data_IF_539566624144
#
_entry.id   IF_539566624144
#
_cell.length_a   1.000
_cell.length_b   1.000
_cell.length_c   1.000
_cell.angle_alpha   90.00
_cell.angle_beta   90.00
_cell.angle_gamma   90.00
#
_symmetry.space_group_name_H-M   'P 1'
#
loop_
_entity.id
_entity.type
_entity.pdbx_description
1 polymer ?
#
# COMPACT_ATOMS: atom_id res chain seq x y z
N UNK A 1 -14.71 10.28 19.34
CA UNK A 1 -14.65 9.20 19.11
C UNK A 1 -13.28 8.84 18.86
N UNK A 2 -12.54 7.74 19.86
CA UNK A 2 -11.07 7.14 19.18
C UNK A 2 -11.49 6.20 17.88
N UNK A 3 -10.88 6.85 16.64
CA UNK A 3 -11.09 6.13 15.63
C UNK A 3 -10.13 5.12 15.99
N UNK A 4 -10.63 3.69 15.58
CA UNK A 4 -9.88 2.27 15.73
C UNK A 4 -8.30 2.16 14.01
N UNK A 5 -7.53 2.74 14.65
CA UNK A 5 -6.67 2.68 13.54
C UNK A 5 -6.43 1.09 13.32
N UNK A 6 -6.52 0.73 11.93
CA UNK A 6 -6.06 -0.29 11.73
C UNK A 6 -4.70 -0.66 11.21
N UNK A 7 -3.92 -1.61 10.99
CA UNK A 7 -2.88 -2.30 10.73
C UNK A 7 -3.03 -2.67 9.38
N UNK A 8 -2.12 -2.06 8.34
CA UNK A 8 -2.19 -2.49 6.95
C UNK A 8 -0.89 -3.25 6.67
N UNK A 9 -0.45 -4.67 5.64
CA UNK A 9 0.71 -5.14 5.29
C UNK A 9 0.59 -4.52 3.91
N UNK A 10 1.57 -3.76 3.35
CA UNK A 10 1.51 -3.23 1.48
C UNK A 10 2.64 -3.79 1.43
N UNK A 11 1.84 -4.71 0.14
CA UNK A 11 3.02 -5.67 -0.97
C UNK A 11 2.50 -5.06 -2.12
N UNK A 12 3.38 -5.57 -2.77
CA UNK A 12 3.36 -5.84 -4.64
C UNK A 12 3.55 -6.70 -5.21
N UNK A 13 2.50 -7.44 -5.98
CA UNK A 13 2.57 -9.06 -6.85
C UNK A 13 4.29 -9.05 -7.15
N UNK A 14 4.82 -8.30 -7.57
CA UNK A 14 6.06 -8.78 -8.43
C UNK A 14 7.50 -8.25 -7.01
N UNK A 15 6.28 -7.89 -5.67
CA UNK A 15 7.82 -7.81 -4.71
C UNK A 15 8.34 -9.41 -3.89
N UNK A 16 8.89 -9.00 -2.77
CA UNK A 16 9.27 -9.76 -1.86
C UNK A 16 8.09 -9.95 -0.67
N UNK A 17 8.02 -10.87 0.10
CA UNK A 17 7.04 -10.68 1.11
C UNK A 17 8.19 -9.95 2.39
N UNK A 18 9.79 -9.89 2.38
CA UNK A 18 10.44 -8.93 2.71
C UNK A 18 10.51 -7.82 2.83
N UNK A 19 9.95 -7.23 1.25
CA UNK A 19 9.86 -6.29 0.76
C UNK A 19 8.39 -5.46 1.36
N UNK A 20 7.88 -6.10 1.95
CA UNK A 20 6.32 -5.57 2.31
C UNK A 20 6.29 -4.68 3.91
N UNK A 21 5.68 -3.53 3.54
CA UNK A 21 5.85 -2.57 4.56
C UNK A 21 4.70 -2.34 5.55
N UNK A 22 4.85 -1.84 7.05
CA UNK A 22 3.41 -1.88 7.68
C UNK A 22 3.41 -0.39 7.67
N UNK A 23 1.77 -0.38 7.70
CA UNK A 23 1.73 1.17 7.95
C UNK A 23 0.40 0.83 8.92
N UNK A 24 -0.34 2.27 9.88
CA UNK A 24 -1.14 2.23 10.84
C UNK A 24 -2.24 3.28 10.49
N UNK A 25 -3.78 3.38 10.22
CA UNK A 25 -4.21 4.31 9.59
C UNK A 25 -5.49 4.15 10.19
N UNK A 26 -6.05 5.18 10.40
CA UNK A 26 -7.61 5.33 10.39
C UNK A 26 -8.22 5.71 9.04
N UNK A 27 -7.95 5.49 8.06
CA UNK A 27 -8.44 5.47 6.42
C UNK A 27 -9.11 4.23 6.32
N UNK A 28 -10.18 4.32 5.71
CA UNK A 28 -10.87 3.57 4.97
C UNK A 28 -10.25 2.52 4.19
N UNK A 29 -10.52 1.14 3.91
CA UNK A 29 -10.21 0.53 3.35
C UNK A 29 -9.95 0.74 1.70
N UNK A 30 -11.17 0.98 0.94
CA UNK A 30 -10.86 1.62 -0.32
C UNK A 30 -10.76 2.92 -0.68
N UNK A 31 -10.71 4.14 0.32
CA UNK A 31 -9.75 5.13 0.14
C UNK A 31 -8.59 4.65 0.25
N UNK A 32 -7.72 4.38 0.83
CA UNK A 32 -6.45 3.62 1.13
C UNK A 32 -5.76 2.77 0.22
N UNK A 33 -6.90 1.95 -0.77
CA UNK A 33 -6.67 1.52 -2.37
C UNK A 33 -6.62 2.84 -3.04
N UNK A 34 -7.28 3.92 -3.08
CA UNK A 34 -7.34 4.27 -4.34
C UNK A 34 -6.26 5.06 -3.82
N UNK A 35 -5.55 5.99 -2.84
CA UNK A 35 -4.32 6.48 -2.39
C UNK A 35 -3.59 5.73 -2.89
N UNK A 36 -3.33 4.75 -3.01
CA UNK A 36 -1.67 3.46 -3.61
C UNK A 36 -1.97 3.38 -4.66
N UNK A 37 -3.40 3.57 -5.50
CA UNK A 37 -3.07 3.36 -6.94
C UNK A 37 -2.39 4.74 -7.31
N UNK A 38 -3.73 5.82 -6.92
CA UNK A 38 -2.95 6.96 -7.58
C UNK A 38 -1.18 7.40 -7.36
N UNK A 39 -1.00 6.85 -6.30
CA UNK A 39 0.50 7.09 -6.19
C UNK A 39 1.00 6.25 -7.03
N UNK A 40 1.13 5.40 -7.54
CA UNK A 40 1.63 4.31 -8.33
C UNK A 40 1.12 4.48 -10.02
N UNK A 41 0.00 4.89 -10.23
CA UNK A 41 -0.06 5.83 -11.43
C UNK A 41 0.79 7.04 -11.63
N UNK A 42 0.87 8.15 -10.45
CA UNK A 42 1.87 9.08 -10.50
C UNK A 42 3.52 8.94 -10.97
N UNK A 43 3.88 7.72 -10.52
CA UNK A 43 5.21 7.48 -10.09
C UNK A 43 5.25 6.85 -11.88
N UNK A 44 4.32 6.17 -12.88
CA UNK A 44 4.08 6.00 -13.61
C UNK A 44 4.42 7.23 -14.85
N UNK A 45 3.04 8.11 -14.40
CA UNK A 45 3.30 9.37 -15.14
C UNK A 45 4.34 9.89 -15.14
N UNK A 46 5.31 10.05 -14.31
CA UNK A 46 6.37 11.04 -14.45
C UNK A 46 7.83 10.37 -14.59
N UNK A 47 7.80 9.13 -14.03
CA UNK A 47 8.89 8.45 -13.95
C UNK A 47 9.26 7.51 -15.42
N UNK A 48 8.47 6.15 -15.47
CA UNK A 48 8.39 4.93 -16.01
C UNK A 48 7.15 4.47 -15.67
N UNK A 49 6.46 3.38 -17.15
CA UNK A 49 5.49 2.75 -17.03
C UNK A 49 5.87 1.33 -17.00
N UNK A 50 7.10 1.09 -17.33
CA UNK A 50 7.73 -0.51 -17.07
C UNK A 50 7.95 -0.56 -15.88
N UNK A 51 8.33 0.02 -14.96
CA UNK A 51 9.01 0.39 -13.20
C UNK A 51 8.20 0.22 -12.04
N UNK A 52 8.58 -0.54 -11.30
CA UNK A 52 7.70 -0.11 -9.67
C UNK A 52 8.15 0.89 -8.74
N UNK A 53 7.50 1.50 -7.95
CA UNK A 53 8.27 2.45 -7.32
C UNK A 53 8.52 0.96 -5.76
N UNK A 54 9.43 1.80 -4.91
CA UNK A 54 10.00 0.60 -3.97
C UNK A 54 8.48 0.64 -2.65
N UNK A 55 8.61 -0.23 -2.04
CA UNK A 55 7.47 -0.24 -1.00
C UNK A 55 8.30 0.57 0.30
N UNK A 56 9.65 0.61 0.26
CA UNK A 56 10.07 1.79 1.28
C UNK A 56 9.62 3.48 0.80
N UNK A 57 10.16 3.44 -0.47
CA UNK A 57 9.63 4.89 -1.02
C UNK A 57 8.02 4.92 -0.56
N UNK A 58 7.31 4.14 -0.86
CA UNK A 58 5.58 4.53 -0.59
C UNK A 58 5.53 4.92 0.95
N UNK A 59 6.51 4.05 1.74
CA UNK A 59 5.69 4.33 3.13
C UNK A 59 6.73 5.44 3.32
N UNK A 60 7.64 6.45 3.08
CA UNK A 60 8.08 7.71 3.39
C UNK A 60 6.71 8.61 2.39
N UNK A 61 6.41 8.32 1.54
CA UNK A 61 5.07 9.08 1.07
C UNK A 61 4.23 9.15 2.03
N UNK A 62 3.46 8.18 1.86
CA UNK A 62 2.07 7.51 3.12
C UNK A 62 2.90 8.43 4.74
N UNK A 63 3.88 8.02 5.04
CA UNK A 63 4.09 8.81 6.18
C UNK A 63 4.14 11.13 6.02
N UNK A 64 4.60 11.08 4.79
CA UNK A 64 4.94 12.37 4.88
C UNK A 64 3.29 13.14 4.22
N UNK A 65 2.73 12.68 4.13
CA UNK A 65 1.71 13.24 2.68
C UNK A 65 -0.04 12.77 3.13
N UNK A 66 0.11 11.80 3.57
CA UNK A 66 -1.23 11.46 4.51
C UNK A 66 -1.11 10.91 5.53
N UNK A 67 -0.86 11.55 6.61
CA UNK A 67 -1.31 11.38 7.97
C UNK A 67 -1.06 9.93 8.46
N UNK A 68 -0.21 8.75 7.70
CA UNK A 68 -0.04 7.51 7.92
C UNK A 68 1.41 6.79 8.87
N UNK A 69 0.91 6.36 9.60
CA UNK A 69 2.15 5.75 10.46
C UNK A 69 2.86 4.56 9.69
N UNK A 70 4.14 4.83 9.76
CA UNK A 70 4.71 3.70 9.45
C UNK A 70 5.43 2.75 10.69
N UNK A 71 5.04 1.93 11.16
CA UNK A 71 4.94 0.58 11.73
C UNK A 71 6.57 0.23 11.25
N UNK A 72 8.03 0.98 11.92
CA UNK A 72 9.26 0.60 12.01
C UNK A 72 9.68 -0.69 12.86
N UNK A 73 9.27 -0.84 13.49
CA UNK A 73 9.73 -2.59 14.52
C UNK A 73 8.27 -3.22 14.71
N UNK A 74 7.84 -4.30 14.36
CA UNK A 74 6.82 -5.52 14.30
C UNK A 74 7.81 -6.31 15.11
N UNK A 75 7.19 -6.44 15.73
CA UNK A 75 7.74 -7.97 17.61
C UNK A 75 7.45 -8.93 16.14
N UNK A 76 8.88 -9.59 16.52
CA UNK A 76 9.25 -10.66 15.32
C UNK A 76 8.50 -12.03 15.35
N UNK A 77 7.56 -12.32 16.35
CA UNK A 77 6.41 -13.42 16.61
C UNK A 77 5.03 -12.36 15.73
N UNK A 78 5.08 -11.48 15.40
CA UNK A 78 3.69 -11.20 14.50
C UNK A 78 4.31 -11.27 12.78
N UNK A 79 5.59 -10.97 12.60
CA UNK A 79 6.29 -11.26 11.63
C UNK A 79 6.12 -12.94 10.86
N UNK A 80 6.30 -13.79 12.23
CA UNK A 80 6.24 -14.63 11.87
C UNK A 80 4.74 -15.56 11.38
N UNK A 81 4.01 -14.82 12.24
CA UNK A 81 2.21 -15.58 12.08
C UNK A 81 1.79 -14.42 10.50
N UNK A 82 2.22 -13.36 10.27
CA UNK A 82 1.79 -12.60 9.29
C UNK A 82 2.59 -13.28 8.35
N UNK A 83 3.86 -13.47 7.50
CA UNK A 83 4.28 -14.44 6.74
C UNK A 83 3.47 -15.82 6.71
N UNK A 84 3.71 -16.39 7.40
CA UNK A 84 2.80 -17.93 7.34
C UNK A 84 1.39 -17.53 6.80
N UNK A 85 0.54 -16.69 7.21
CA UNK A 85 -0.66 -16.44 7.29
C UNK A 85 -1.08 -15.87 6.00
N UNK A 86 -0.11 -14.59 5.30
CA UNK A 86 -0.31 -14.24 4.01
C UNK A 86 0.42 -15.00 3.06
N UNK A 87 0.77 -16.26 3.20
CA UNK A 87 1.12 -16.95 1.81
C UNK A 87 -0.28 -17.48 0.98
N UNK A 88 -0.63 -16.57 0.06
CA UNK A 88 -1.66 -16.92 -0.55
C UNK A 88 -1.31 -18.10 -1.61
N UNK A 89 -1.79 -19.31 -1.30
CA UNK A 89 -1.82 -20.24 -2.16
C UNK A 89 -2.80 -19.86 -3.09
N UNK A 90 -2.85 -19.74 -4.34
CA UNK A 90 -2.83 -19.05 -5.80
C UNK A 90 -4.32 -18.89 -6.42
N UNK A 91 -5.56 -19.48 -5.45
CA UNK A 91 -6.36 -20.55 -5.48
C UNK A 91 -7.68 -19.50 -4.84
N UNK A 92 -7.79 -18.57 -4.29
CA UNK A 92 -8.73 -17.56 -3.63
C UNK A 92 -8.91 -16.35 -5.11
N UNK A 93 -10.52 -15.93 -5.02
CA UNK A 93 -11.27 -15.28 -5.47
C UNK A 93 -10.38 -14.00 -5.73
N UNK A 94 -11.23 -12.94 -7.22
CA UNK A 94 -10.17 -12.14 -7.51
C UNK A 94 -10.22 -10.63 -6.40
N UNK A 95 -11.04 -10.87 -5.37
CA UNK A 95 -11.05 -10.00 -4.46
C UNK A 95 -9.89 -9.92 -3.31
N UNK A 96 -9.51 -11.38 -3.10
CA UNK A 96 -8.10 -11.65 -2.44
C UNK A 96 -6.97 -11.32 -2.92
N UNK A 97 -6.75 -10.47 -4.44
CA UNK A 97 -5.70 -10.70 -5.31
C UNK A 97 -5.93 -8.85 -4.62
N UNK A 98 -6.59 -8.04 -4.59
CA UNK A 98 -5.70 -6.95 -3.67
C UNK A 98 -6.10 -6.90 -2.37
N UNK A 99 -7.06 -7.35 -1.58
CA UNK A 99 -7.51 -7.02 -0.35
C UNK A 99 -7.28 -8.92 0.26
N UNK A 100 -6.38 -8.98 1.78
CA UNK A 100 -6.43 -10.15 2.69
C UNK A 100 -6.70 -9.61 3.66
N UNK A 101 -7.86 -9.95 4.34
CA UNK A 101 -7.62 -9.91 6.39
C UNK A 101 -7.55 -11.52 6.81
N UNK A 102 -6.06 -10.55 7.99
CA UNK A 102 -5.90 -11.62 8.83
C UNK A 102 -6.00 -11.30 10.23
N UNK A 103 -7.35 -12.23 10.66
CA UNK A 103 -7.79 -12.48 11.85
C UNK A 103 -7.60 -12.92 12.58
N UNK A 104 -6.27 -13.75 12.51
CA UNK A 104 -5.26 -14.19 13.91
C UNK A 104 -3.99 -13.14 14.04
N UNK A 105 -4.01 -11.82 13.98
CA UNK A 105 -2.59 -11.57 13.68
C UNK A 105 -1.87 -11.42 15.11
N UNK A 106 -2.34 -12.37 16.17
CA UNK A 106 -2.24 -12.13 17.57
C UNK A 106 -2.15 -10.86 18.26
N UNK A 107 -2.38 -9.45 16.92
CA UNK A 107 -2.47 -8.03 17.64
C UNK A 107 -3.70 -7.72 18.04
N UNK A 108 -4.37 -8.54 18.82
CA UNK A 108 -5.90 -8.39 19.09
C UNK A 108 -6.94 -7.57 18.33
N UNK A 109 -6.29 -7.49 16.90
CA UNK A 109 -6.80 -7.02 15.72
C UNK A 109 -6.70 -7.47 14.53
N UNK A 110 -7.38 -7.53 13.17
CA UNK A 110 -7.21 -7.81 12.01
C UNK A 110 -6.35 -7.37 11.34
N UNK A 111 -5.38 -8.00 10.50
CA UNK A 111 -4.42 -6.87 10.01
C UNK A 111 -4.53 -7.21 8.28
N UNK A 112 -4.90 -5.95 7.53
CA UNK A 112 -5.21 -5.93 6.18
C UNK A 112 -4.01 -6.10 5.22
N UNK A 113 -3.18 -6.81 4.84
CA UNK A 113 -3.03 -7.02 3.64
C UNK A 113 -3.47 -6.09 2.29
N UNK A 114 -3.17 -4.99 1.44
CA UNK A 114 -3.40 -4.70 0.18
C UNK A 114 -1.91 -4.95 -0.46
N UNK A 115 -2.56 -5.42 -1.56
CA UNK A 115 -1.35 -5.54 -2.87
C UNK A 115 -1.70 -3.94 -3.78
N UNK A 116 -0.42 -3.61 -3.84
CA UNK A 116 -0.65 -2.42 -4.61
C UNK A 116 -0.88 -2.60 -5.87
N UNK A 117 -0.54 -3.90 -6.79
CA UNK A 117 -0.19 -3.87 -8.18
C UNK A 117 -1.66 -4.21 -8.47
N UNK A 118 -2.58 -4.75 -7.62
CA UNK A 118 -4.16 -5.01 -8.12
C UNK A 118 -4.86 -3.99 -7.53
N UNK A 119 -4.41 -2.98 -6.55
CA UNK A 119 -4.94 -1.82 -6.25
C UNK A 119 -4.63 -0.75 -7.60
N UNK A 120 -3.93 -0.61 -7.93
CA UNK A 120 -3.29 -0.21 -9.57
C UNK A 120 -4.04 -0.70 -10.45
N UNK A 121 -4.60 -1.44 -10.65
CA UNK A 121 -5.56 -2.36 -11.81
C UNK A 121 -6.82 -1.90 -11.69
N UNK A 122 -7.27 -2.06 -10.53
CA UNK A 122 -8.49 -1.59 -10.24
C UNK A 122 -9.16 -0.35 -10.35
N UNK A 123 -7.65 0.80 -10.06
CA UNK A 123 -7.98 2.13 -10.52
C UNK A 123 -7.83 2.49 -11.73
N UNK A 124 -6.71 1.80 -12.33
CA UNK A 124 -6.64 2.24 -13.98
C UNK A 124 -7.81 2.53 -14.65
N UNK A 125 -7.78 3.21 -16.15
CA UNK A 125 -8.71 3.39 -16.99
C UNK A 125 -9.13 4.77 -17.12
N UNK A 126 -10.31 5.46 -17.54
CA UNK A 126 -10.78 6.52 -17.51
C UNK A 126 -11.24 7.46 -16.27
N UNK A 127 -11.49 6.73 -15.27
CA UNK A 127 -11.24 7.41 -13.88
C UNK A 127 -9.99 7.88 -13.50
N UNK A 128 -9.13 7.29 -14.00
CA UNK A 128 -7.74 7.64 -12.82
C UNK A 128 -7.57 9.01 -12.82
N UNK A 129 -7.82 10.03 -13.93
CA UNK A 129 -7.42 11.00 -13.97
C UNK A 129 -8.08 11.88 -12.63
N UNK A 130 -9.79 11.35 -12.37
CA UNK A 130 -10.17 12.33 -11.93
C UNK A 130 -9.97 11.24 -10.14
N UNK A 131 -9.44 10.15 -9.48
CA UNK A 131 -8.75 9.86 -8.49
C UNK A 131 -7.75 10.41 -8.39
N UNK A 132 -7.04 10.80 -8.90
CA UNK A 132 -5.45 11.37 -9.03
C UNK A 132 -5.89 12.62 -8.56
N UNK A 133 -6.67 13.38 -9.55
CA UNK A 133 -7.05 14.79 -9.04
C UNK A 133 -7.83 15.01 -7.41
N UNK A 134 -7.97 13.62 -6.85
CA UNK A 134 -9.03 13.71 -5.71
C UNK A 134 -7.92 13.62 -4.71
N UNK A 135 -7.35 12.42 -4.79
CA UNK A 135 -6.43 12.19 -3.76
C UNK A 135 -4.36 12.12 -4.03
N UNK A 136 -4.09 12.86 -4.66
CA UNK A 136 -2.78 13.10 -5.21
C UNK A 136 -2.28 14.39 -4.46
N UNK A 137 -1.53 15.40 -3.33
CA UNK A 137 -1.01 15.91 -3.22
C UNK A 137 -0.93 17.15 -4.18
N UNK A 138 -1.11 18.14 -3.99
CA UNK A 138 -0.88 19.17 -5.31
C UNK A 138 0.31 19.73 -5.16
N UNK A 139 1.34 19.14 -4.69
CA UNK A 139 2.95 19.94 -4.33
C UNK A 139 4.38 19.42 -5.13
N UNK A 140 4.83 20.46 -5.32
CA UNK A 140 6.34 19.67 -5.77
C UNK A 140 7.20 18.82 -5.24
N UNK A 141 7.09 19.05 -4.18
CA UNK A 141 7.67 18.53 -2.99
C UNK A 141 7.64 16.91 -3.09
N UNK A 142 5.96 16.66 -3.73
CA UNK A 142 6.03 15.15 -3.64
C UNK A 142 5.80 14.53 -4.99
N UNK A 143 5.87 15.41 -5.60
CA UNK A 143 6.20 14.98 -7.36
C UNK A 143 8.29 14.76 -7.40
N UNK A 144 8.71 15.63 -6.84
CA UNK A 144 9.80 15.34 -6.41
C UNK A 144 10.41 14.07 -6.00
N UNK A 145 9.90 13.62 -4.76
CA UNK A 145 9.99 12.38 -4.26
C UNK A 145 9.77 11.58 -5.01
N UNK A 146 8.47 11.60 -5.91
CA UNK A 146 8.07 10.50 -6.55
C UNK A 146 9.19 10.07 -7.69
N UNK A 147 9.93 11.13 -8.21
CA UNK A 147 11.08 11.21 -8.96
C UNK A 147 12.24 10.30 -8.57
N UNK A 148 12.44 10.34 -7.16
CA UNK A 148 14.02 9.94 -6.56
C UNK A 148 13.63 8.55 -6.32
N UNK A 149 12.63 8.01 -6.59
CA UNK A 149 12.05 6.95 -6.07
C UNK A 149 11.92 5.47 -6.99
N UNK A 150 12.97 6.04 -8.08
CA UNK A 150 13.23 5.12 -8.91
C UNK A 150 14.35 4.34 -7.97
N UNK A 151 14.42 2.50 -8.10
CA UNK A 151 15.19 1.95 -8.21
C UNK A 151 15.79 1.67 -10.00
N UNK A 152 17.08 2.01 -9.54
CA UNK A 152 18.01 1.86 -10.81
C UNK A 152 17.92 0.39 -11.37
#
# INVERSE_FOLDING_TARGET
MNKNKNIYKITHFYGSDESSIFIKSEKEIAELIEVLACIDLKFEEIVDDSACMSEDAVGLILEGFYEIELIKDLPKRYLEVITKETFLHSTRTVSNRIVTIIEESGYGAPIIQIDRFWARESCCGETSVKLMKKHLPVSNEFNEIIKRSKIG
#
